data_IF_279922465302
#
_entry.id   IF_279922465302
#
_cell.length_a   1.000
_cell.length_b   1.000
_cell.length_c   1.000
_cell.angle_alpha   90.00
_cell.angle_beta   90.00
_cell.angle_gamma   90.00
#
_symmetry.space_group_name_H-M   'P 1'
#
loop_
_entity.id
_entity.type
_entity.pdbx_description
1 polymer ?
#
# COMPACT_ATOMS: atom_id res chain seq x y z
N UNK A 1 -9.05 15.75 15.17
CA UNK A 1 -7.94 15.46 14.43
C UNK A 1 -8.15 15.15 13.18
N UNK A 2 -7.67 15.60 12.47
CA UNK A 2 -7.18 16.18 10.33
C UNK A 2 -7.42 14.96 9.83
N UNK A 3 -7.82 14.31 8.74
CA UNK A 3 -7.60 13.49 8.14
C UNK A 3 -6.24 13.11 8.20
N UNK A 4 -5.44 14.25 7.65
CA UNK A 4 -3.30 13.56 7.62
C UNK A 4 -2.89 13.40 9.13
N UNK A 5 -3.45 13.67 10.14
CA UNK A 5 -3.20 13.29 11.43
C UNK A 5 -3.92 11.61 11.50
N UNK A 6 -4.66 11.12 11.07
CA UNK A 6 -5.34 9.82 10.92
C UNK A 6 -4.53 9.26 10.61
N UNK A 7 -4.19 9.77 9.01
CA UNK A 7 -3.18 8.58 8.16
C UNK A 7 -1.58 8.55 9.17
N UNK A 8 -1.01 9.82 9.31
CA UNK A 8 -0.14 9.75 10.19
C UNK A 8 0.28 8.38 11.25
N UNK A 9 -0.93 8.61 12.17
CA UNK A 9 -0.46 7.94 13.25
C UNK A 9 -0.91 6.15 12.78
N UNK A 10 -2.18 6.01 11.82
CA UNK A 10 -1.68 4.47 11.07
C UNK A 10 -0.06 4.30 10.74
N UNK A 11 0.05 4.93 10.15
CA UNK A 11 1.53 4.42 9.95
C UNK A 11 2.40 4.21 10.96
N UNK A 12 2.16 5.29 11.26
CA UNK A 12 3.51 5.50 12.92
C UNK A 12 3.75 4.27 13.68
N UNK A 13 2.10 3.70 13.50
CA UNK A 13 1.67 2.08 14.48
C UNK A 13 2.37 1.17 14.32
N UNK A 14 1.66 1.24 12.55
CA UNK A 14 2.43 -0.03 12.30
C UNK A 14 4.17 -0.59 11.99
N UNK A 15 5.14 1.15 12.12
CA UNK A 15 6.03 1.31 11.81
C UNK A 15 6.67 0.88 13.27
N UNK A 16 6.11 1.23 14.41
CA UNK A 16 6.41 1.20 15.30
C UNK A 16 6.08 -0.34 16.35
N UNK A 17 5.68 -1.34 15.66
CA UNK A 17 5.77 -2.47 14.86
C UNK A 17 6.48 -3.46 14.24
N UNK A 18 7.21 -2.55 13.37
CA UNK A 18 8.34 -3.08 12.86
C UNK A 18 8.12 -3.59 11.29
N UNK A 19 6.71 -2.76 11.13
CA UNK A 19 6.17 -3.10 9.86
C UNK A 19 6.91 -1.62 9.00
N UNK A 20 7.17 -1.92 7.50
CA UNK A 20 8.15 -0.96 6.79
C UNK A 20 6.98 -0.21 5.65
N UNK A 21 7.19 1.16 5.96
CA UNK A 21 6.06 2.10 5.49
C UNK A 21 6.73 2.06 3.99
N UNK A 22 5.93 1.99 2.75
CA UNK A 22 5.68 1.84 1.63
C UNK A 22 5.25 2.91 1.09
N UNK A 23 5.75 3.74 -0.14
CA UNK A 23 4.64 4.80 -1.01
C UNK A 23 3.78 4.01 -1.69
N UNK A 24 2.27 4.69 -2.11
CA UNK A 24 1.61 3.64 -2.77
C UNK A 24 1.91 3.86 -4.20
N UNK A 25 1.25 2.89 -4.75
CA UNK A 25 1.21 2.57 -5.78
C UNK A 25 0.85 3.32 -6.93
N UNK A 26 1.39 3.22 -8.08
CA UNK A 26 0.39 4.03 -9.21
C UNK A 26 -0.78 3.63 -9.28
N UNK A 27 -1.85 4.76 -9.73
CA UNK A 27 -3.45 4.15 -9.70
C UNK A 27 -3.34 3.03 -11.21
N UNK A 28 -2.85 2.98 -12.24
CA UNK A 28 -2.42 2.15 -13.31
C UNK A 28 -1.23 1.19 -13.11
N UNK A 29 -2.17 -0.19 -13.45
CA UNK A 29 -1.04 -1.29 -13.03
C UNK A 29 0.26 -1.25 -14.21
N UNK A 30 1.66 -1.12 -13.56
CA UNK A 30 2.71 -1.33 -15.12
C UNK A 30 2.57 -3.01 -15.25
N UNK A 31 2.21 -4.10 -14.34
CA UNK A 31 3.34 -4.90 -14.59
C UNK A 31 1.99 -6.59 -14.65
N UNK A 32 0.73 -5.65 -14.80
CA UNK A 32 -0.44 -6.89 -14.53
C UNK A 32 -1.48 -6.16 -15.82
N UNK A 33 -1.57 -6.79 -16.84
CA UNK A 33 -2.83 -6.24 -18.04
C UNK A 33 -3.97 -6.54 -17.76
N UNK A 34 -4.60 -7.67 -16.56
CA UNK A 34 -5.87 -8.12 -16.14
C UNK A 34 -6.61 -7.08 -16.02
N UNK A 35 -5.82 -6.25 -14.64
CA UNK A 35 -6.56 -5.13 -14.06
C UNK A 35 -6.62 -3.56 -14.55
N UNK A 36 -7.52 -2.84 -14.39
CA UNK A 36 -7.73 -1.73 -15.00
C UNK A 36 -7.21 -1.02 -14.11
N UNK A 37 -7.18 -0.78 -12.61
CA UNK A 37 -7.01 0.02 -11.79
C UNK A 37 -6.17 -0.78 -10.25
N UNK A 38 -5.40 0.01 -10.20
CA UNK A 38 -5.05 -0.43 -8.61
C UNK A 38 -5.90 0.03 -7.57
N UNK A 39 -7.20 -1.06 -7.00
CA UNK A 39 -8.14 -0.93 -6.49
C UNK A 39 -7.95 -1.39 -5.03
N UNK A 40 -6.88 -2.18 -4.60
CA UNK A 40 -6.71 -2.42 -3.20
C UNK A 40 -4.72 -2.10 -2.89
N UNK A 41 -4.29 -1.59 -1.79
CA UNK A 41 -2.83 -2.02 -1.19
C UNK A 41 -2.45 -2.82 -1.58
N UNK A 42 -2.55 -4.21 -1.52
CA UNK A 42 -1.93 -5.67 -1.94
C UNK A 42 -1.95 -5.95 -3.27
N UNK A 43 -2.26 -5.20 -4.10
CA UNK A 43 -1.77 -5.29 -5.40
C UNK A 43 -0.29 -5.30 -5.59
N UNK A 44 0.47 -4.01 -5.20
CA UNK A 44 1.53 -3.86 -5.36
C UNK A 44 2.70 -5.08 -4.71
N UNK A 45 2.31 -6.10 -3.50
CA UNK A 45 2.80 -7.04 -3.07
C UNK A 45 1.80 -8.58 -3.63
N UNK A 46 1.60 -8.63 -4.86
CA UNK A 46 1.22 -9.74 -5.35
C UNK A 46 2.80 -10.63 -5.65
N UNK A 47 3.31 -10.12 -6.44
CA UNK A 47 4.80 -11.02 -5.99
C UNK A 47 5.07 -11.93 -5.03
N UNK A 48 5.33 -10.93 -3.70
CA UNK A 48 5.45 -11.18 -2.62
C UNK A 48 4.58 -12.31 -1.44
N UNK A 49 3.12 -12.41 -2.38
CA UNK A 49 2.28 -13.39 -1.49
C UNK A 49 2.61 -14.24 -2.85
N UNK A 50 2.86 -14.84 -3.99
CA UNK A 50 2.82 -15.88 -4.61
C UNK A 50 4.33 -16.68 -4.73
N UNK A 51 5.12 -15.95 -4.34
CA UNK A 51 6.60 -16.30 -3.95
C UNK A 51 7.29 -16.07 -5.60
#
# INVERSE_FOLDING_TARGET
MTTDQIRTKFLDFFKSKGHTVTASDSLVPKDDPTVLFTTAGMQQFKPQFLG
#
